data_IF_092859832861
#
_entry.id   IF_092859832861
#
_cell.length_a   1.000
_cell.length_b   1.000
_cell.length_c   1.000
_cell.angle_alpha   90.00
_cell.angle_beta   90.00
_cell.angle_gamma   90.00
#
_symmetry.space_group_name_H-M   'P 1'
#
loop_
_entity.id
_entity.type
_entity.pdbx_description
1 polymer ?
#
# COMPACT_ATOMS: atom_id res chain seq x y z
N UNK A 1 -19.73 1.71 -7.68
CA UNK A 1 -19.50 2.26 -6.49
C UNK A 1 -17.55 2.47 -7.35
N UNK A 2 -16.80 3.77 -6.99
CA UNK A 2 -15.87 4.02 -7.30
C UNK A 2 -14.64 3.87 -6.03
N UNK A 3 -13.68 3.67 -6.34
CA UNK A 3 -12.53 3.68 -4.74
C UNK A 3 -11.99 5.23 -4.68
N UNK A 4 -12.01 5.62 -3.62
CA UNK A 4 -10.97 6.88 -3.16
C UNK A 4 -9.98 6.66 -2.60
N UNK A 5 -8.65 7.11 -2.66
CA UNK A 5 -7.68 7.03 -1.99
C UNK A 5 -7.74 8.39 -1.01
N UNK A 6 -8.08 8.41 0.36
CA UNK A 6 -8.26 9.69 0.99
C UNK A 6 -6.99 10.04 1.93
N UNK A 7 -6.37 9.10 2.11
CA UNK A 7 -4.96 9.39 2.98
C UNK A 7 -4.15 8.17 2.66
N UNK A 8 -2.81 8.69 2.61
CA UNK A 8 -1.79 7.86 2.44
C UNK A 8 -0.75 8.56 4.09
N UNK A 9 -0.16 7.48 5.10
CA UNK A 9 0.23 7.89 5.80
C UNK A 9 2.20 6.57 5.66
N UNK A 10 2.89 7.25 5.91
CA UNK A 10 4.22 6.35 6.35
C UNK A 10 4.68 6.72 7.87
N UNK A 11 4.14 6.01 8.64
CA UNK A 11 3.97 5.51 10.22
C UNK A 11 6.17 5.62 10.94
N UNK A 12 7.17 4.68 9.83
CA UNK A 12 8.30 5.08 9.72
C UNK A 12 8.73 6.69 9.64
N UNK A 13 8.33 7.05 8.81
CA UNK A 13 8.86 8.98 8.69
C UNK A 13 8.55 9.57 10.00
N UNK A 14 7.33 9.20 10.14
CA UNK A 14 6.64 10.13 11.28
C UNK A 14 7.80 10.13 12.88
N UNK A 15 8.35 8.85 13.02
CA UNK A 15 9.83 9.16 13.75
C UNK A 15 10.75 9.81 13.70
N UNK A 16 11.17 10.57 12.41
CA UNK A 16 11.89 11.42 12.08
C UNK A 16 13.08 10.43 11.40
N UNK A 17 13.27 9.31 11.48
CA UNK A 17 14.46 8.56 11.05
C UNK A 17 14.56 8.84 10.03
N UNK A 18 16.33 8.81 9.65
CA UNK A 18 16.77 8.92 8.42
C UNK A 18 16.73 7.71 7.66
N UNK A 19 16.12 7.74 6.25
CA UNK A 19 16.39 6.54 5.14
C UNK A 19 16.91 6.91 4.10
N UNK A 20 17.59 5.97 3.67
CA UNK A 20 18.22 5.55 2.24
C UNK A 20 17.21 5.88 1.11
N UNK A 21 17.05 6.79 0.32
CA UNK A 21 15.68 6.95 -0.60
C UNK A 21 16.46 6.07 -1.75
N UNK A 22 17.17 5.16 -2.10
CA UNK A 22 17.08 4.23 -3.19
C UNK A 22 17.78 3.01 -2.38
N UNK A 23 17.99 2.85 -0.84
CA UNK A 23 17.91 1.32 -0.57
C UNK A 23 16.82 1.45 0.87
N UNK A 24 15.81 1.20 0.55
CA UNK A 24 15.30 1.30 2.02
C UNK A 24 13.61 0.63 1.79
N UNK A 25 12.93 0.22 2.59
CA UNK A 25 11.86 -0.55 2.93
C UNK A 25 11.06 0.32 3.76
N UNK A 26 9.38 0.82 3.24
CA UNK A 26 8.66 1.33 4.49
C UNK A 26 7.68 1.28 4.24
N UNK A 27 6.78 1.09 5.28
CA UNK A 27 4.96 0.53 5.21
C UNK A 27 4.61 2.43 4.53
N UNK A 28 3.43 1.91 4.08
CA UNK A 28 2.30 3.02 3.43
C UNK A 28 1.45 2.14 4.18
N UNK A 29 0.41 3.23 4.99
CA UNK A 29 -0.92 2.90 5.51
C UNK A 29 -1.67 3.86 4.65
N UNK A 30 -2.82 2.92 3.99
CA UNK A 30 -3.59 3.55 2.74
C UNK A 30 -4.86 3.46 3.19
N UNK A 31 -5.52 4.73 3.41
CA UNK A 31 -7.40 4.72 3.89
C UNK A 31 -8.26 4.87 2.48
N UNK A 32 -8.79 3.85 2.35
CA UNK A 32 -9.59 3.94 1.06
C UNK A 32 -10.96 3.94 1.44
N UNK A 33 -11.64 5.07 0.63
CA UNK A 33 -13.16 5.35 1.04
C UNK A 33 -14.09 5.20 -0.72
N UNK A 34 -15.31 5.21 -0.69
CA UNK A 34 -15.85 5.25 -1.63
C UNK A 34 -15.96 6.39 -2.13
N UNK A 35 -16.28 7.39 -3.43
CA UNK A 35 -15.98 8.34 -3.88
C UNK A 35 -17.36 8.59 -3.36
N UNK A 36 -17.90 9.80 -2.74
CA UNK A 36 -19.22 10.72 -2.33
C UNK A 36 -19.72 10.29 -1.00
N UNK A 37 -19.26 9.31 -0.31
CA UNK A 37 -19.92 8.88 0.33
C UNK A 37 -19.25 8.36 1.97
N UNK A 38 -19.87 8.35 3.49
CA UNK A 38 -18.79 8.79 4.00
C UNK A 38 -18.14 6.83 5.00
N UNK A 39 -17.34 6.92 5.59
CA UNK A 39 -16.23 5.84 6.21
C UNK A 39 -15.33 5.95 4.93
N UNK A 40 -14.33 4.89 5.43
CA UNK A 40 -13.15 4.13 4.75
C UNK A 40 -12.50 2.66 5.31
N UNK A 41 -11.68 2.18 4.78
CA UNK A 41 -11.07 1.24 4.84
C UNK A 41 -9.84 1.18 5.25
N UNK A 42 -8.92 1.16 5.88
CA UNK A 42 -7.41 0.72 6.38
C UNK A 42 -6.81 -0.60 4.92
N UNK A 43 -5.83 0.04 4.55
CA UNK A 43 -4.92 -1.31 4.13
C UNK A 43 -3.43 -1.42 4.64
N UNK A 44 -2.68 -1.99 4.50
CA UNK A 44 -0.88 -1.52 4.39
C UNK A 44 -0.54 -1.99 2.77
N UNK A 45 0.35 -1.45 2.50
CA UNK A 45 1.55 -1.93 1.21
C UNK A 45 2.64 -1.35 1.86
N UNK A 46 3.74 -2.27 1.44
CA UNK A 46 4.94 -2.39 1.42
C UNK A 46 6.06 -2.11 0.55
N UNK A 47 6.44 -0.62 0.78
CA UNK A 47 7.25 0.08 -0.76
C UNK A 47 8.66 -0.69 -0.29
N UNK A 48 9.26 -0.62 -1.42
CA UNK A 48 10.39 -1.49 -1.43
C UNK A 48 11.25 -0.97 -2.67
N UNK A 49 12.64 -0.44 -2.23
CA UNK A 49 13.52 -0.02 -3.55
C UNK A 49 14.27 -1.12 -4.20
N UNK A 50 14.41 -1.55 -5.26
CA UNK A 50 15.33 -2.51 -6.03
C UNK A 50 16.63 -3.08 -5.46
N UNK A 51 17.33 -2.29 -4.55
CA UNK A 51 18.37 -2.68 -3.80
C UNK A 51 17.81 -3.20 -2.31
N UNK A 52 17.21 -2.70 -1.73
CA UNK A 52 16.19 -3.31 -0.82
C UNK A 52 15.75 -4.45 -0.53
N UNK A 53 15.36 -5.13 -2.08
CA UNK A 53 15.14 -6.14 -2.30
C UNK A 53 15.72 -7.45 -2.69
N UNK A 54 17.20 -6.61 -3.11
CA UNK A 54 18.01 -7.44 -3.54
C UNK A 54 18.74 -7.78 -2.14
N UNK A 55 19.03 -6.98 -0.98
CA UNK A 55 19.92 -7.04 0.43
C UNK A 55 18.92 -7.96 1.38
N UNK A 56 17.22 -8.16 1.02
CA UNK A 56 16.19 -9.00 1.79
C UNK A 56 16.64 -10.45 0.77
N UNK A 57 16.78 -10.43 -0.39
CA UNK A 57 17.13 -12.10 -0.80
C UNK A 57 18.29 -12.94 -0.56
N UNK A 58 19.39 -11.79 -0.34
CA UNK A 58 20.57 -11.89 0.05
C UNK A 58 20.49 -12.86 1.31
N UNK A 59 19.13 -12.77 2.60
CA UNK A 59 18.81 -13.27 3.43
C UNK A 59 18.10 -14.62 3.38
N UNK A 60 16.75 -14.06 2.64
CA UNK A 60 15.95 -14.91 2.54
C UNK A 60 15.93 -15.43 0.79
N UNK A 61 16.12 -16.50 0.58
CA UNK A 61 16.37 -17.01 -0.98
C UNK A 61 14.85 -16.71 -1.60
N UNK A 62 13.58 -16.39 -1.12
CA UNK A 62 12.50 -15.81 -2.03
C UNK A 62 11.74 -15.22 -1.16
N UNK A 63 10.83 -14.55 -2.04
CA UNK A 63 9.55 -13.32 -1.23
C UNK A 63 8.30 -13.48 -1.81
N UNK A 64 7.24 -13.30 -1.07
CA UNK A 64 6.13 -13.12 -1.56
C UNK A 64 6.10 -11.94 -1.89
N UNK A 65 5.50 -11.27 -2.94
CA UNK A 65 5.51 -9.98 -4.16
C UNK A 65 4.01 -9.45 -3.30
N UNK A 66 2.96 -9.97 -2.64
CA UNK A 66 1.70 -9.60 -2.63
C UNK A 66 1.44 -8.66 -1.48
N UNK A 67 0.82 -7.24 -1.39
CA UNK A 67 0.81 -5.91 -1.21
C UNK A 67 2.39 -5.49 -0.89
N UNK A 68 3.24 -5.81 -1.83
CA UNK A 68 4.53 -5.11 -2.16
C UNK A 68 4.41 -4.10 -3.05
N UNK A 69 4.55 -2.63 -3.39
CA UNK A 69 4.77 -1.71 -4.15
C UNK A 69 6.38 -1.85 -4.60
N UNK A 70 6.72 -2.32 -5.79
CA UNK A 70 8.14 -1.76 -5.61
C UNK A 70 8.29 -0.23 -6.58
N UNK A 71 9.56 0.60 -6.19
CA UNK A 71 9.74 1.88 -6.96
C UNK A 71 10.92 2.28 -6.59
N UNK A 72 11.65 2.47 -7.87
CA UNK A 72 12.70 2.81 -8.35
C UNK A 72 13.80 3.61 -7.13
N UNK A 73 13.19 5.18 -6.53
CA UNK A 73 13.67 5.48 -5.67
C UNK A 73 12.33 5.91 -4.77
N UNK A 74 12.60 5.87 -3.26
CA UNK A 74 11.54 6.04 -2.47
C UNK A 74 11.37 7.34 -2.31
N UNK A 75 9.68 8.22 -2.22
CA UNK A 75 9.45 9.07 -1.82
C UNK A 75 8.11 8.76 -1.51
N UNK A 76 7.54 9.43 -0.53
CA UNK A 76 6.44 9.59 -0.66
C UNK A 76 5.28 9.76 -0.82
N UNK A 77 5.39 11.13 -2.08
CA UNK A 77 4.81 11.35 -2.97
C UNK A 77 4.62 10.62 -4.28
N UNK A 78 5.72 9.57 -4.67
CA UNK A 78 5.95 9.18 -5.49
C UNK A 78 5.15 7.85 -5.28
N UNK A 79 5.18 7.00 -3.80
CA UNK A 79 4.32 5.92 -3.78
C UNK A 79 2.53 6.30 -3.30
N UNK A 80 2.57 7.29 -2.98
CA UNK A 80 0.99 7.91 -2.79
C UNK A 80 0.62 8.41 -4.42
N UNK A 81 1.77 8.60 -5.28
CA UNK A 81 0.61 8.82 -6.72
C UNK A 81 0.63 7.57 -6.88
N UNK A 82 1.62 6.66 -7.06
CA UNK A 82 1.04 5.33 -7.84
C UNK A 82 -0.14 4.34 -6.93
N UNK A 83 -0.20 4.72 -5.48
CA UNK A 83 -1.18 4.12 -4.87
C UNK A 83 -2.67 4.96 -5.38
N UNK A 84 -2.80 5.92 -5.59
CA UNK A 84 -3.91 6.69 -5.88
C UNK A 84 -4.02 6.38 -7.32
N UNK A 85 -3.18 6.47 -8.73
CA UNK A 85 -3.27 5.51 -9.42
C UNK A 85 -3.96 4.30 -9.79
N UNK A 86 -2.94 3.11 -9.19
CA UNK A 86 -3.59 2.27 -8.70
C UNK A 86 -5.23 1.58 -8.22
N UNK A 87 -5.40 2.29 -6.98
CA UNK A 87 -6.71 2.10 -6.37
C UNK A 87 -7.93 2.66 -7.52
N UNK A 88 -7.52 4.35 -7.81
CA UNK A 88 -8.31 4.83 -8.08
C UNK A 88 -8.90 4.46 -9.31
N UNK A 89 -8.62 3.70 -9.97
CA UNK A 89 -9.13 2.65 -11.00
C UNK A 89 -10.66 1.66 -10.84
N UNK A 90 -10.54 1.07 -9.33
CA UNK A 90 -10.86 0.43 -9.24
C UNK A 90 -12.53 0.43 -8.93
N UNK A 91 -13.30 -0.14 -9.35
CA UNK A 91 -14.69 -0.29 -9.28
C UNK A 91 -15.81 -1.21 -8.74
N UNK A 92 -16.70 -1.58 -7.98
CA UNK A 92 -17.43 -2.74 -7.72
C UNK A 92 -19.09 -2.44 -7.78
N UNK A 93 -19.71 -3.35 -7.20
CA UNK A 93 -20.86 -3.25 -7.45
C UNK A 93 -21.58 -3.33 -5.39
N UNK A 94 -20.82 -3.59 -4.51
CA UNK A 94 -20.85 -3.59 -3.59
C UNK A 94 -19.53 -3.35 -2.67
N UNK A 95 -19.54 -2.60 -1.43
CA UNK A 95 -18.49 -2.29 -0.54
C UNK A 95 -17.75 -3.03 -0.19
N UNK A 96 -17.81 -4.14 0.31
CA UNK A 96 -17.38 -6.06 0.23
C UNK A 96 -16.41 -6.09 -0.83
N UNK A 97 -17.14 -6.08 -1.67
CA UNK A 97 -16.38 -6.48 -3.46
C UNK A 97 -15.26 -5.34 -3.58
N UNK A 98 -15.43 -3.90 -3.78
CA UNK A 98 -14.50 -3.21 -3.52
C UNK A 98 -13.26 -3.12 -2.89
N UNK A 99 -13.77 -3.28 -1.07
CA UNK A 99 -12.59 -3.71 0.17
C UNK A 99 -11.76 -5.12 -1.02
N UNK A 100 -12.71 -6.13 -1.03
CA UNK A 100 -11.70 -7.10 -1.69
C UNK A 100 -10.77 -6.95 -3.28
N UNK A 101 -11.36 -6.28 -3.55
CA UNK A 101 -10.65 -6.02 -4.88
C UNK A 101 -9.17 -4.64 -4.60
N UNK A 102 -9.39 -3.91 -3.88
CA UNK A 102 -8.60 -2.57 -3.30
C UNK A 102 -7.55 -3.72 -2.67
N UNK A 103 -7.86 -5.00 -1.51
CA UNK A 103 -7.12 -5.92 -0.42
C UNK A 103 -6.10 -6.97 -2.25
N UNK A 104 -5.89 -6.14 -3.06
CA UNK A 104 -5.49 -7.26 -3.97
C UNK A 104 -4.12 -6.03 -4.45
N UNK A 105 -3.92 -4.98 -3.84
CA UNK A 105 -3.02 -3.77 -3.69
C UNK A 105 -1.98 -4.27 -2.54
N UNK A 106 -3.12 -3.81 -1.40
CA UNK A 106 -2.81 -3.61 0.04
C UNK A 106 -3.46 -4.88 1.21
N UNK A 107 -2.70 -4.97 1.97
CA UNK A 107 -3.54 -6.11 2.77
C UNK A 107 -4.07 -5.31 3.66
N UNK A 108 -5.75 -5.70 3.27
CA UNK A 108 -6.75 -5.17 4.24
C UNK A 108 -7.37 -5.45 5.46
N UNK A 109 -7.31 -4.75 6.80
CA UNK A 109 -7.53 -5.11 7.94
C UNK A 109 -8.41 -6.36 8.45
N UNK A 110 -9.38 -6.56 7.25
CA UNK A 110 -10.43 -7.94 7.42
C UNK A 110 -10.50 -8.54 6.65
N UNK A 111 -8.69 -8.81 5.89
CA UNK A 111 -8.40 -9.83 4.61
C UNK A 111 -8.76 -12.02 5.00
N UNK A 112 -8.34 -11.39 6.47
CA UNK A 112 -8.84 -12.89 6.69
C UNK A 112 -9.72 -12.95 7.86
N UNK A 113 -10.87 -12.45 8.27
CA UNK A 113 -11.50 -11.83 9.17
C UNK A 113 -12.69 -13.05 8.98
N UNK A 114 -12.90 -14.37 9.09
CA UNK A 114 -13.84 -15.49 9.45
C UNK A 114 -15.00 -15.03 10.45
N UNK A 115 -15.43 -14.24 10.38
CA UNK A 115 -16.86 -14.50 11.31
C UNK A 115 -17.84 -15.82 11.68
#
# INVERSE_FOLDING_TARGET
MRAEVRQVRFPDLETGQPFDRVNTVQLAEVYVGVVGEPGEEHYQVTACTPAALVDLLAKQSFLLGRHWLFVAEFSPATVEAALRKLIGNIEASRRVELAQKVGRIGLWEFEDYCG
#
